data_IF_639315041783
#
_entry.id   IF_639315041783
#
_cell.length_a   1.000
_cell.length_b   1.000
_cell.length_c   1.000
_cell.angle_alpha   90.00
_cell.angle_beta   90.00
_cell.angle_gamma   90.00
#
_symmetry.space_group_name_H-M   'P 1'
#
loop_
_entity.id
_entity.type
_entity.pdbx_description
1 polymer ?
#
# COMPACT_ATOMS: atom_id res chain seq x y z
N UNK A 1 -20.91 6.87 5.84
CA UNK A 1 -21.22 6.20 4.67
C UNK A 1 -21.56 5.16 4.26
N UNK A 2 -22.64 5.38 3.01
CA UNK A 2 -23.21 3.57 3.01
C UNK A 2 -22.16 3.33 1.63
N UNK A 3 -22.03 1.75 1.68
CA UNK A 3 -20.45 1.13 1.41
C UNK A 3 -21.28 0.83 -0.22
N UNK A 4 -20.54 1.59 -1.11
CA UNK A 4 -21.32 1.35 -2.94
C UNK A 4 -21.21 -0.07 -3.13
N UNK A 5 -20.91 -0.98 -2.60
CA UNK A 5 -21.10 -1.99 -2.75
C UNK A 5 -22.56 -3.07 -2.22
N UNK A 6 -23.31 -1.95 -1.60
CA UNK A 6 -24.08 -2.65 -0.82
C UNK A 6 -25.08 -3.15 -1.79
N UNK A 7 -25.38 -4.26 -1.99
CA UNK A 7 -26.41 -5.05 -2.61
C UNK A 7 -25.67 -5.42 -4.21
N UNK A 8 -24.53 -5.51 -4.22
CA UNK A 8 -23.86 -6.08 -5.52
C UNK A 8 -23.33 -7.41 -5.16
N UNK A 9 -23.44 -8.38 -5.97
CA UNK A 9 -22.29 -9.57 -5.80
C UNK A 9 -21.01 -9.04 -6.33
N UNK A 10 -20.10 -10.42 -5.35
CA UNK A 10 -18.90 -9.90 -5.38
C UNK A 10 -18.17 -9.63 -6.93
N UNK A 11 -18.30 -10.18 -8.40
CA UNK A 11 -18.02 -10.23 -9.66
C UNK A 11 -17.97 -8.88 -10.26
N UNK A 12 -19.30 -7.71 -9.37
CA UNK A 12 -19.81 -6.43 -10.01
C UNK A 12 -18.30 -5.65 -9.21
N UNK A 13 -17.84 -6.04 -8.22
CA UNK A 13 -17.19 -4.85 -7.40
C UNK A 13 -16.03 -4.20 -7.72
N UNK A 14 -15.34 -5.71 -8.90
CA UNK A 14 -14.20 -4.54 -9.73
C UNK A 14 -14.66 -3.33 -10.73
N UNK A 15 -16.11 -3.63 -11.10
CA UNK A 15 -16.44 -2.10 -12.08
C UNK A 15 -16.85 -1.20 -11.25
N UNK A 16 -17.54 -1.71 -9.84
CA UNK A 16 -17.69 -0.67 -9.36
C UNK A 16 -16.50 0.22 -9.05
N UNK A 17 -15.26 -0.57 -8.37
CA UNK A 17 -14.16 0.60 -7.69
C UNK A 17 -13.45 0.83 -8.81
N UNK A 18 -13.34 0.64 -10.21
CA UNK A 18 -13.24 1.54 -10.99
C UNK A 18 -13.80 2.66 -10.97
N UNK A 19 -15.33 2.65 -11.36
CA UNK A 19 -15.73 3.63 -11.79
C UNK A 19 -15.58 4.92 -10.11
N UNK A 20 -15.54 4.39 -9.29
CA UNK A 20 -15.36 5.02 -7.69
C UNK A 20 -13.65 5.49 -8.04
N UNK A 21 -12.73 4.82 -8.44
CA UNK A 21 -11.42 5.42 -8.68
C UNK A 21 -11.32 6.71 -10.26
N UNK A 22 -11.92 6.49 -10.87
CA UNK A 22 -12.43 7.36 -12.04
C UNK A 22 -12.74 8.56 -11.68
N UNK A 23 -13.46 8.56 -11.01
CA UNK A 23 -14.69 9.73 -10.61
C UNK A 23 -13.82 10.69 -9.54
N UNK A 24 -13.18 9.92 -8.74
CA UNK A 24 -12.00 10.54 -7.25
C UNK A 24 -11.07 11.45 -8.00
N UNK A 25 -10.72 12.81 -7.57
CA UNK A 25 -10.26 13.74 -7.92
C UNK A 25 -8.08 13.65 -7.47
N UNK A 26 -8.30 12.08 -7.11
CA UNK A 26 -6.99 11.72 -6.97
C UNK A 26 -6.94 10.93 -7.56
N UNK A 27 -6.02 11.01 -8.65
CA UNK A 27 -6.18 10.14 -9.85
C UNK A 27 -4.99 9.43 -10.13
N UNK A 28 -4.88 7.34 -10.10
CA UNK A 28 -3.67 6.58 -9.85
C UNK A 28 -2.42 7.26 -10.21
N UNK A 29 -2.48 8.09 -11.45
CA UNK A 29 -0.99 8.61 -11.71
C UNK A 29 -0.76 9.81 -10.93
N UNK A 30 -1.53 10.48 -10.71
CA UNK A 30 -1.09 11.44 -9.32
C UNK A 30 -0.84 11.09 -7.90
N UNK A 31 -1.22 9.55 -7.58
CA UNK A 31 -0.91 9.07 -6.19
C UNK A 31 -0.13 8.47 -6.98
N UNK A 32 0.61 7.84 -8.15
CA UNK A 32 1.60 6.96 -7.93
C UNK A 32 3.19 8.48 -8.02
N UNK A 33 2.77 9.54 -8.47
CA UNK A 33 3.96 10.42 -8.55
C UNK A 33 4.39 11.16 -7.50
N UNK A 34 2.92 11.53 -6.21
CA UNK A 34 3.02 11.92 -5.06
C UNK A 34 3.62 10.58 -4.22
N UNK A 35 3.61 9.67 -4.41
CA UNK A 35 3.90 8.43 -3.81
C UNK A 35 6.07 8.09 -3.94
N UNK A 36 6.27 8.08 -5.25
CA UNK A 36 7.62 7.85 -5.68
C UNK A 36 7.73 8.97 -5.11
N UNK A 37 7.47 10.69 -5.16
CA UNK A 37 8.29 11.42 -4.88
C UNK A 37 8.34 11.66 -3.17
N UNK A 38 7.57 11.31 -2.32
CA UNK A 38 7.00 11.10 -0.90
C UNK A 38 8.76 10.27 -0.53
N UNK A 39 8.37 8.96 -1.09
CA UNK A 39 9.36 7.93 -0.86
C UNK A 39 10.66 7.96 -0.98
N UNK A 40 10.90 9.13 -2.29
CA UNK A 40 12.38 9.07 -2.13
C UNK A 40 12.79 9.95 -1.35
N UNK A 41 11.90 11.30 -1.06
CA UNK A 41 12.01 12.21 0.12
C UNK A 41 12.49 11.46 1.35
N UNK A 42 11.51 10.76 2.01
CA UNK A 42 11.76 9.71 2.94
C UNK A 42 12.93 9.12 3.35
N UNK A 43 13.53 8.52 2.15
CA UNK A 43 14.93 7.85 2.39
C UNK A 43 15.71 8.81 2.10
N UNK A 44 15.92 10.02 1.56
CA UNK A 44 16.41 10.59 1.96
C UNK A 44 17.07 12.31 2.77
N UNK A 45 15.70 11.79 4.08
CA UNK A 45 15.81 12.54 5.20
C UNK A 45 16.69 11.67 6.00
N UNK A 46 17.73 12.90 6.55
CA UNK A 46 18.56 13.24 7.80
C UNK A 46 18.08 13.68 9.18
N UNK A 47 18.00 12.74 10.16
CA UNK A 47 17.39 12.86 11.42
C UNK A 47 18.66 13.58 12.35
N UNK A 48 18.83 14.65 12.97
CA UNK A 48 19.61 15.30 13.74
C UNK A 48 19.66 16.75 13.81
N UNK A 49 20.83 17.08 13.79
CA UNK A 49 21.19 18.52 13.35
C UNK A 49 22.53 18.65 12.35
N UNK A 50 22.62 19.64 12.29
CA UNK A 50 23.92 20.24 11.23
C UNK A 50 25.28 19.93 12.07
N UNK A 51 25.34 19.34 13.34
CA UNK A 51 26.73 19.09 13.59
C UNK A 51 26.51 17.51 13.78
N UNK A 52 25.17 16.83 13.86
CA UNK A 52 25.46 15.20 14.68
C UNK A 52 23.82 15.01 13.76
N UNK A 53 23.92 14.21 12.65
CA UNK A 53 22.90 13.96 12.03
C UNK A 53 23.06 12.42 11.15
N UNK A 54 22.05 11.97 10.82
CA UNK A 54 22.06 10.37 10.56
C UNK A 54 21.22 10.17 9.11
N UNK A 55 21.47 9.54 8.06
CA UNK A 55 20.22 9.10 7.66
C UNK A 55 19.39 8.26 8.45
N UNK A 56 18.21 8.39 7.37
CA UNK A 56 16.85 7.42 8.23
C UNK A 56 17.15 6.08 8.10
N UNK A 57 17.80 5.98 7.15
CA UNK A 57 18.17 4.41 6.40
C UNK A 57 19.06 3.91 7.42
N UNK A 58 20.11 4.55 8.11
CA UNK A 58 20.74 3.95 8.78
C UNK A 58 20.31 3.82 10.58
N UNK A 59 19.17 4.83 10.18
CA UNK A 59 18.95 4.76 11.70
C UNK A 59 17.44 3.36 12.07
N UNK A 60 17.82 2.79 10.62
CA UNK A 60 16.51 1.87 11.11
C UNK A 60 15.37 1.55 11.54
N UNK A 61 14.38 2.53 11.81
CA UNK A 61 13.50 3.01 12.52
C UNK A 61 12.10 1.83 12.17
N UNK A 62 11.28 1.04 13.03
CA UNK A 62 10.30 0.18 12.54
C UNK A 62 9.43 0.56 11.60
N UNK A 63 8.59 -0.43 10.64
CA UNK A 63 7.83 -0.06 9.69
C UNK A 63 6.94 0.72 9.77
N UNK A 64 6.27 0.74 11.20
CA UNK A 64 5.45 1.52 11.49
C UNK A 64 5.55 2.67 11.17
N UNK A 65 6.86 3.62 11.72
CA UNK A 65 7.54 4.69 11.95
C UNK A 65 7.56 4.87 10.04
N UNK A 66 8.07 4.64 9.46
CA UNK A 66 8.67 4.73 7.91
C UNK A 66 7.05 4.93 7.88
N UNK A 67 5.92 4.11 7.92
CA UNK A 67 4.75 4.34 7.18
C UNK A 67 4.26 5.59 8.04
N UNK A 68 4.17 6.26 8.91
CA UNK A 68 3.32 6.97 9.83
C UNK A 68 4.37 8.07 9.05
N UNK A 69 5.71 8.77 8.49
CA UNK A 69 6.19 9.34 8.21
C UNK A 69 5.92 9.52 7.01
N UNK A 70 5.74 8.29 5.65
CA UNK A 70 5.86 8.55 4.44
C UNK A 70 4.58 8.96 4.33
N UNK A 71 3.00 8.71 5.19
CA UNK A 71 1.54 9.43 5.22
C UNK A 71 1.61 10.21 5.55
N UNK A 72 2.57 11.37 6.58
CA UNK A 72 2.76 12.68 6.32
C UNK A 72 3.63 13.48 5.25
N UNK A 73 4.38 12.98 4.53
CA UNK A 73 5.14 13.72 3.49
C UNK A 73 4.82 13.43 2.21
N UNK A 74 3.67 12.42 2.34
CA UNK A 74 1.98 12.14 1.14
C UNK A 74 1.49 12.98 1.27
N UNK A 75 0.71 13.70 2.66
CA UNK A 75 -0.29 14.31 2.50
C UNK A 75 0.34 15.83 2.42
N UNK A 76 1.79 16.32 2.42
CA UNK A 76 1.93 17.27 2.88
C UNK A 76 2.54 17.36 0.65
N UNK A 77 3.20 16.36 0.03
CA UNK A 77 3.08 16.59 -1.35
C UNK A 77 1.98 16.94 -2.08
N UNK A 78 0.66 16.29 -1.55
CA UNK A 78 -0.61 16.55 -2.18
C UNK A 78 -0.68 18.22 -1.53
N UNK A 79 -0.99 18.68 -0.45
CA UNK A 79 -1.22 20.00 -0.35
C UNK A 79 -0.13 21.37 -0.63
N UNK A 80 1.06 20.40 -1.60
CA UNK A 80 1.93 21.54 -2.12
C UNK A 80 0.81 21.30 -3.86
N UNK A 81 1.17 19.87 -4.46
CA UNK A 81 0.29 19.74 -5.45
C UNK A 81 -1.09 20.49 -6.05
N UNK A 82 -2.06 20.20 -5.04
CA UNK A 82 -3.37 20.61 -4.82
C UNK A 82 -3.83 21.75 -3.87
N UNK A 83 -3.48 22.92 -3.57
CA UNK A 83 -3.31 23.83 -2.68
C UNK A 83 -5.10 24.46 -2.54
N UNK A 84 -5.33 24.12 -1.24
CA UNK A 84 -6.71 24.25 -0.89
C UNK A 84 -8.08 23.30 -0.75
N UNK A 85 -7.27 22.32 -1.80
CA UNK A 85 -8.00 21.41 -1.95
C UNK A 85 -7.61 19.93 -1.18
N UNK A 86 -6.38 20.05 -0.69
CA UNK A 86 -6.27 18.66 0.31
C UNK A 86 -5.22 19.32 1.09
N UNK A 87 -5.32 18.42 2.44
CA UNK A 87 -4.36 18.54 3.27
C UNK A 87 -4.33 17.42 4.07
N UNK A 88 -3.13 16.91 5.38
CA UNK A 88 -3.27 15.90 6.38
C UNK A 88 -4.35 16.49 6.95
N UNK A 89 -4.61 15.36 7.75
CA UNK A 89 -5.97 15.03 8.61
C UNK A 89 -5.50 15.55 9.96
N UNK A 90 -6.56 16.21 11.00
CA UNK A 90 -6.50 16.80 11.93
C UNK A 90 -7.92 16.22 12.90
N UNK A 91 -7.20 14.83 14.09
CA UNK A 91 -8.29 15.03 15.07
C UNK A 91 -8.63 13.75 14.50
N UNK A 92 -10.25 13.47 14.47
CA UNK A 92 -10.99 12.47 13.37
C UNK A 92 -11.07 12.03 12.02
N UNK A 93 -10.47 12.83 11.04
CA UNK A 93 -10.19 13.02 9.84
C UNK A 93 -9.50 11.91 9.66
N UNK A 94 -9.73 11.46 8.06
CA UNK A 94 -8.87 10.96 7.16
C UNK A 94 -7.52 11.06 7.31
N UNK A 95 -6.34 10.51 6.61
CA UNK A 95 -5.23 10.84 6.88
C UNK A 95 -4.78 11.78 5.64
N UNK A 96 -5.60 11.99 4.70
CA UNK A 96 -5.53 12.92 3.33
C UNK A 96 -6.98 13.29 3.74
N UNK A 97 -7.61 14.83 3.97
CA UNK A 97 -8.67 15.34 4.09
C UNK A 97 -8.53 15.99 2.85
N UNK A 98 -9.70 15.70 2.12
CA UNK A 98 -10.30 16.79 1.11
C UNK A 98 -11.11 17.89 1.27
N UNK A 99 -10.84 18.92 1.39
CA UNK A 99 -11.16 20.06 2.14
C UNK A 99 -12.70 20.55 1.50
N UNK A 100 -12.88 20.03 0.70
CA UNK A 100 -13.86 20.93 -0.57
C UNK A 100 -15.07 19.59 0.00
N UNK A 101 -14.20 18.37 -0.07
CA UNK A 101 -15.31 17.45 0.15
C UNK A 101 -15.10 15.97 0.89
N UNK A 102 -15.27 16.27 2.55
CA UNK A 102 -14.90 15.20 3.39
C UNK A 102 -15.12 13.64 2.73
N UNK A 103 -16.16 13.65 2.36
CA UNK A 103 -16.44 11.98 1.19
C UNK A 103 -15.27 11.49 0.61
N UNK A 104 -14.58 12.41 0.06
CA UNK A 104 -13.61 12.07 -0.82
C UNK A 104 -12.34 12.03 -0.19
N UNK A 105 -12.43 12.25 1.13
CA UNK A 105 -10.97 12.28 2.34
C UNK A 105 -10.79 10.65 2.19
N UNK A 106 -9.37 10.54 2.09
CA UNK A 106 -9.17 9.19 1.86
C UNK A 106 -7.77 8.59 3.22
N UNK A 107 -7.86 7.28 3.62
CA UNK A 107 -7.25 6.78 5.19
C UNK A 107 -5.82 6.09 4.22
N UNK A 108 -5.01 6.22 5.03
CA UNK A 108 -3.56 5.49 4.17
C UNK A 108 -3.30 4.21 5.38
N UNK A 109 -2.85 2.92 4.79
CA UNK A 109 -2.16 2.10 5.30
C UNK A 109 -0.85 1.47 4.49
N UNK A 110 0.06 1.35 5.53
CA UNK A 110 1.20 0.77 5.14
C UNK A 110 1.78 -0.41 5.66
N UNK A 111 2.52 -1.20 5.15
CA UNK A 111 2.78 -2.36 5.47
C UNK A 111 4.20 -2.48 4.92
N UNK A 112 5.31 -2.77 5.66
CA UNK A 112 6.90 -3.18 5.44
C UNK A 112 6.79 -4.78 5.80
N UNK A 113 5.97 -5.69 5.88
CA UNK A 113 5.94 -7.24 5.46
C UNK A 113 6.18 -7.60 4.08
N UNK A 114 7.30 -8.45 4.46
CA UNK A 114 7.22 -9.29 3.11
C UNK A 114 6.10 -9.95 2.56
N UNK A 115 5.23 -9.89 1.13
CA UNK A 115 4.22 -9.70 0.83
C UNK A 115 3.25 -8.35 0.57
N UNK A 116 2.15 -8.75 0.16
CA UNK A 116 0.88 -7.61 -0.25
C UNK A 116 -0.06 -7.43 0.26
N UNK A 117 0.02 -8.17 1.90
CA UNK A 117 -1.01 -7.94 2.47
C UNK A 117 -0.87 -6.54 3.54
N UNK A 118 -2.31 -5.53 4.03
CA UNK A 118 -2.01 -4.55 4.91
C UNK A 118 -2.98 -5.14 6.13
N UNK A 119 -2.78 -4.44 6.97
CA UNK A 119 -3.54 -4.78 8.47
C UNK A 119 -3.61 -3.46 9.24
N UNK A 120 -5.10 -3.59 9.51
CA UNK A 120 -5.92 -2.47 10.13
C UNK A 120 -5.67 -2.87 11.59
N UNK A 121 -5.62 -1.58 12.24
CA UNK A 121 -5.74 -1.56 13.96
C UNK A 121 -6.80 -2.66 14.29
N UNK A 122 -6.61 -3.55 15.68
CA UNK A 122 -7.27 -4.33 16.22
C UNK A 122 -8.80 -3.50 16.26
N UNK A 123 -8.60 -2.64 16.65
CA UNK A 123 -10.04 -1.71 16.78
C UNK A 123 -10.67 -1.87 15.41
N UNK A 124 -11.03 -2.16 14.19
CA UNK A 124 -11.03 -2.41 12.87
C UNK A 124 -12.10 -3.32 12.52
N UNK A 125 -11.81 -4.47 13.60
CA UNK A 125 -12.48 -5.67 13.22
C UNK A 125 -13.52 -6.15 14.77
N UNK A 126 -13.73 -5.15 15.95
CA UNK A 126 -14.43 -5.34 16.78
C UNK A 126 -16.12 -4.30 16.59
N UNK A 127 -17.25 -5.24 16.36
CA UNK A 127 -18.36 -4.95 16.34
C UNK A 127 -18.68 -4.32 17.74
N UNK A 128 -18.83 -3.18 18.28
CA UNK A 128 -19.30 -2.92 19.40
C UNK A 128 -20.54 -2.36 19.90
N UNK A 129 -21.41 -2.91 20.84
CA UNK A 129 -22.76 -3.47 21.05
C UNK A 129 -23.62 -1.93 21.19
N UNK A 130 -22.56 -0.87 21.75
CA UNK A 130 -23.43 0.61 21.67
C UNK A 130 -22.91 1.29 20.59
N UNK A 131 -23.53 2.09 19.16
CA UNK A 131 -22.82 2.72 17.98
C UNK A 131 -23.06 4.07 18.19
N UNK A 132 -23.62 4.41 19.25
CA UNK A 132 -24.02 6.03 19.29
C UNK A 132 -22.72 6.77 19.88
N UNK A 133 -21.77 6.47 19.92
CA UNK A 133 -20.57 7.46 20.12
C UNK A 133 -19.61 7.59 19.62
N UNK A 134 -19.96 8.68 17.88
CA UNK A 134 -18.53 9.51 17.70
C UNK A 134 -17.72 8.50 17.40
N UNK A 135 -17.27 7.80 16.70
CA UNK A 135 -15.96 6.69 16.37
C UNK A 135 -16.07 7.00 14.76
N UNK A 136 -15.31 7.85 14.58
CA UNK A 136 -14.31 7.42 13.28
C UNK A 136 -14.81 6.62 12.27
N UNK A 137 -15.59 6.89 10.95
CA UNK A 137 -16.19 6.09 10.11
C UNK A 137 -15.11 5.94 9.14
N UNK A 138 -14.79 3.99 9.48
CA UNK A 138 -13.65 3.31 9.08
C UNK A 138 -14.44 3.23 7.22
N UNK A 139 -15.21 2.85 7.10
CA UNK A 139 -15.66 3.21 5.17
C UNK A 139 -15.04 4.19 4.67
N UNK A 140 -14.94 4.15 3.53
CA UNK A 140 -14.25 4.82 2.90
C UNK A 140 -13.48 4.99 1.65
N UNK A 141 -12.65 5.72 0.91
CA UNK A 141 -11.35 5.80 0.25
C UNK A 141 -10.24 5.41 1.11
N UNK A 142 -8.92 4.06 0.45
CA UNK A 142 -8.39 3.71 0.73
C UNK A 142 -6.78 4.15 0.07
N UNK A 143 -5.99 4.72 0.04
CA UNK A 143 -4.38 4.54 -0.47
C UNK A 143 -3.76 3.28 0.21
N UNK A 144 -3.84 2.08 -0.21
CA UNK A 144 -2.98 1.04 0.78
C UNK A 144 -1.17 0.93 0.26
N UNK A 145 -0.22 0.80 1.21
CA UNK A 145 1.47 0.73 0.40
C UNK A 145 1.86 -0.35 1.00
N UNK A 146 2.46 -1.37 0.13
CA UNK A 146 3.29 -2.31 0.95
C UNK A 146 4.90 -1.96 0.19
N UNK A 147 5.81 -1.89 1.40
CA UNK A 147 7.24 -1.97 0.81
C UNK A 147 7.71 -3.38 1.55
N UNK A 148 8.92 -3.18 1.48
CA UNK A 148 10.33 -4.12 2.07
C UNK A 148 11.35 -3.35 1.96
N UNK A 149 12.09 -3.36 3.40
CA UNK A 149 13.18 -2.50 3.42
C UNK A 149 12.79 -0.90 2.71
N UNK A 150 13.71 -0.67 2.23
CA UNK A 150 13.73 1.12 1.17
C UNK A 150 12.76 0.83 -0.08
N UNK A 151 12.20 -0.66 0.19
CA UNK A 151 11.47 -0.70 -1.62
C UNK A 151 10.12 -0.42 -1.62
N UNK A 152 9.48 0.20 -2.15
CA UNK A 152 8.22 0.06 -2.24
C UNK A 152 7.73 -0.45 -3.53
N UNK A 153 6.66 -1.67 -3.00
CA UNK A 153 6.19 -3.24 -3.60
C UNK A 153 5.09 -2.79 -4.22
N UNK A 154 3.83 -2.25 -3.74
CA UNK A 154 2.78 -2.14 -4.23
C UNK A 154 1.78 -0.96 -3.78
N UNK A 155 1.19 -0.04 -4.55
CA UNK A 155 0.70 0.78 -4.50
C UNK A 155 -1.03 0.05 -4.94
N UNK A 156 -2.27 0.57 -4.16
CA UNK A 156 -3.27 0.68 -4.36
C UNK A 156 -4.48 1.38 -3.90
N UNK A 157 -5.12 1.49 -4.84
CA UNK A 157 -6.62 2.77 -4.27
C UNK A 157 -7.39 2.24 -4.58
N UNK A 158 -8.75 2.53 -3.58
CA UNK A 158 -9.93 2.28 -4.01
C UNK A 158 -11.00 2.14 -2.41
N UNK A 159 -12.04 1.42 -2.34
CA UNK A 159 -12.49 1.28 -0.96
C UNK A 159 -12.62 0.59 -0.20
N UNK A 160 -12.44 0.63 1.03
CA UNK A 160 -12.57 -0.20 2.13
C UNK A 160 -14.31 0.21 3.21
N UNK A 161 -14.65 -1.35 3.11
CA UNK A 161 -16.16 -0.51 3.91
C UNK A 161 -15.42 -1.52 5.61
N UNK A 162 -15.85 -0.26 6.52
CA UNK A 162 -15.68 -0.90 7.63
C UNK A 162 -16.09 -2.37 8.43
N UNK A 163 -16.90 -3.11 7.78
CA UNK A 163 -17.05 -4.57 7.89
C UNK A 163 -16.23 -5.70 6.97
N UNK A 164 -15.66 -5.21 6.05
CA UNK A 164 -14.50 -5.68 5.51
C UNK A 164 -13.46 -6.10 6.27
N UNK A 165 -13.37 -5.49 7.61
CA UNK A 165 -12.31 -6.29 8.74
C UNK A 165 -12.13 -6.69 9.37
N UNK A 166 -11.74 -7.95 9.44
CA UNK A 166 -11.61 -9.20 10.19
C UNK A 166 -10.91 -8.55 11.30
N UNK A 167 -11.13 -9.07 12.30
CA UNK A 167 -10.73 -9.20 13.74
C UNK A 167 -9.80 -10.36 13.98
N UNK A 168 -8.57 -10.62 14.33
CA UNK A 168 -8.44 -11.85 14.32
C UNK A 168 -8.98 -12.39 15.39
N UNK A 169 -9.02 -14.03 15.46
CA UNK A 169 -9.74 -15.08 16.80
C UNK A 169 -8.68 -15.12 17.52
N UNK A 170 -7.60 -14.80 17.57
CA UNK A 170 -7.11 -14.90 19.15
C UNK A 170 -6.98 -13.67 19.58
N UNK A 171 -7.07 -14.09 20.96
CA UNK A 171 -6.64 -13.03 21.97
C UNK A 171 -5.67 -12.32 22.21
N UNK A 172 -4.31 -12.59 21.43
CA UNK A 172 -2.78 -11.86 21.30
C UNK A 172 -2.89 -11.04 19.71
N UNK A 173 -3.98 -11.02 18.98
CA UNK A 173 -3.76 -10.68 17.98
C UNK A 173 -4.04 -8.94 17.92
N UNK A 174 -2.99 -8.54 17.78
CA UNK A 174 -3.08 -7.00 17.35
C UNK A 174 -3.95 -6.15 16.03
N UNK A 175 -4.31 -7.02 15.16
CA UNK A 175 -4.33 -6.50 13.82
C UNK A 175 -5.62 -7.52 13.34
N UNK A 176 -6.29 -6.29 12.31
CA UNK A 176 -7.25 -6.88 11.80
C UNK A 176 -6.88 -6.91 10.13
N UNK A 177 -7.56 -8.02 9.54
CA UNK A 177 -6.96 -8.69 8.33
C UNK A 177 -8.18 -8.27 7.01
N UNK A 178 -8.03 -8.13 5.50
CA UNK A 178 -8.96 -8.22 4.39
C UNK A 178 -9.10 -9.37 3.92
N UNK A 179 -10.47 -9.80 3.68
CA UNK A 179 -10.06 -10.87 3.05
C UNK A 179 -9.58 -11.08 1.40
N UNK A 180 -9.62 -12.11 0.65
CA UNK A 180 -8.82 -11.80 -0.93
C UNK A 180 -9.68 -11.13 -1.62
N UNK A 181 -11.00 -11.44 -1.58
CA UNK A 181 -11.67 -10.53 -2.56
C UNK A 181 -11.61 -9.22 -2.39
N UNK A 182 -11.88 -8.75 -1.19
CA UNK A 182 -11.17 -6.77 -1.09
C UNK A 182 -10.36 -6.73 -1.88
N UNK A 183 -9.35 -7.49 -1.45
CA UNK A 183 -7.57 -7.24 -2.58
C UNK A 183 -7.77 -6.99 -4.17
N UNK A 184 -8.82 -8.32 -4.23
CA UNK A 184 -8.85 -8.54 -5.90
C UNK A 184 -10.14 -7.82 -6.73
N UNK A 185 -10.66 -6.94 -5.48
CA UNK A 185 -12.27 -6.62 -6.30
C UNK A 185 -12.33 -4.90 -6.00
N UNK A 186 -11.62 -4.20 -4.46
CA UNK A 186 -12.19 -3.39 -3.88
C UNK A 186 -10.80 -2.44 -3.90
N UNK A 187 -9.56 -3.25 -4.42
CA UNK A 187 -8.19 -2.02 -4.16
C UNK A 187 -7.53 -2.63 -5.86
N UNK A 188 -7.64 -1.06 -6.41
CA UNK A 188 -7.37 -1.59 -7.29
C UNK A 188 -5.83 -0.95 -7.73
N UNK A 189 -4.98 -2.09 -8.12
CA UNK A 189 -3.39 -1.86 -7.98
C UNK A 189 -2.87 -0.48 -9.01
N UNK A 190 -2.00 0.49 -8.56
CA UNK A 190 -1.77 1.05 -9.33
C UNK A 190 0.13 0.74 -9.79
N UNK A 191 -0.07 -0.06 -10.93
CA UNK A 191 0.87 -0.47 -11.67
C UNK A 191 1.88 0.30 -12.06
N UNK A 192 3.00 0.30 -12.05
CA UNK A 192 4.03 0.62 -12.39
C UNK A 192 5.09 0.39 -12.67
N UNK A 193 6.90 0.81 -12.85
CA UNK A 193 7.51 0.27 -13.11
C UNK A 193 8.88 0.55 -11.92
N UNK A 194 8.57 0.89 -10.50
CA UNK A 194 8.74 0.62 -9.36
C UNK A 194 8.58 -0.43 -8.78
N UNK A 195 7.46 -1.23 -9.15
CA UNK A 195 6.81 -2.93 -8.51
C UNK A 195 8.40 -3.87 -8.77
N UNK A 196 9.24 -3.52 -9.99
CA UNK A 196 10.22 -4.38 -10.69
C UNK A 196 10.90 -4.04 -9.47
N UNK A 197 11.70 -3.20 -9.05
CA UNK A 197 12.69 -2.93 -7.47
C UNK A 197 11.98 -4.22 -6.99
N UNK A 198 11.19 -4.11 -6.61
CA UNK A 198 10.48 -5.28 -5.32
C UNK A 198 11.33 -6.77 -5.42
N UNK A 199 11.28 -7.78 -4.17
CA UNK A 199 12.85 -8.50 -4.10
C UNK A 199 11.45 -9.84 -4.90
N UNK A 200 12.66 -10.54 -4.94
CA UNK A 200 12.30 -11.47 -6.44
C UNK A 200 11.27 -12.59 -5.13
N UNK A 201 11.42 -12.78 -3.91
CA UNK A 201 10.24 -13.17 -2.93
C UNK A 201 8.82 -13.19 -2.72
N UNK A 202 8.61 -11.72 -3.67
CA UNK A 202 7.40 -11.26 -4.11
C UNK A 202 6.66 -12.37 -5.35
N UNK A 203 7.25 -13.04 -5.86
CA UNK A 203 6.98 -13.76 -6.86
C UNK A 203 6.25 -14.94 -6.75
N UNK A 204 4.71 -15.26 -7.05
CA UNK A 204 4.83 -16.65 -6.69
C UNK A 204 5.50 -17.90 -7.04
N UNK A 205 5.54 -18.45 -5.89
CA UNK A 205 6.34 -19.65 -6.04
C UNK A 205 7.89 -19.93 -5.86
N UNK A 206 8.33 -18.33 -4.80
CA UNK A 206 9.88 -18.07 -4.78
C UNK A 206 9.59 -18.33 -3.34
N UNK A 207 9.72 -19.44 -2.93
CA UNK A 207 10.42 -20.10 -1.29
C UNK A 207 11.79 -19.40 -1.26
N UNK A 208 12.13 -19.48 0.28
CA UNK A 208 13.00 -19.22 1.41
C UNK A 208 14.13 -19.57 0.11
N UNK A 209 14.45 -21.17 -0.11
CA UNK A 209 15.46 -21.61 -0.66
C UNK A 209 15.88 -21.12 -2.30
N UNK A 210 14.55 -20.79 -2.68
CA UNK A 210 14.81 -20.27 -3.90
C UNK A 210 15.70 -18.98 -4.54
N UNK A 211 14.78 -18.30 -3.54
CA UNK A 211 15.45 -16.52 -2.80
C UNK A 211 16.71 -16.52 -2.66
N UNK A 212 17.22 -17.49 -1.73
CA UNK A 212 18.69 -17.82 -1.34
C UNK A 212 19.71 -17.62 -2.66
N UNK A 213 19.14 -18.88 -3.42
CA UNK A 213 20.07 -18.98 -4.47
C UNK A 213 19.93 -18.15 -5.67
N UNK A 214 18.87 -17.34 -5.85
CA UNK A 214 18.88 -16.39 -6.66
C UNK A 214 19.48 -15.41 -6.52
N UNK A 215 19.41 -14.53 -5.34
CA UNK A 215 20.38 -13.85 -4.84
C UNK A 215 21.74 -14.35 -5.04
N UNK A 216 22.60 -15.36 -4.69
CA UNK A 216 23.70 -16.03 -4.74
C UNK A 216 24.12 -15.81 -6.37
N UNK A 217 22.99 -15.86 -6.98
CA UNK A 217 23.51 -15.54 -8.49
C UNK A 217 23.19 -14.18 -9.03
N UNK A 218 22.99 -12.91 -8.36
CA UNK A 218 22.98 -11.92 -8.06
C UNK A 218 21.61 -11.35 -8.74
N UNK A 219 20.40 -12.26 -8.72
CA UNK A 219 18.95 -12.07 -8.84
C UNK A 219 18.59 -11.55 -7.16
N UNK A 220 18.34 -10.72 -7.05
CA UNK A 220 17.67 -10.23 -5.59
C UNK A 220 16.08 -9.69 -6.28
N UNK A 221 15.78 -8.70 -7.74
CA UNK A 221 14.65 -8.08 -7.58
C UNK A 221 13.88 -8.95 -8.77
N UNK A 222 12.77 -8.54 -8.72
CA UNK A 222 11.84 -9.10 -10.02
C UNK A 222 12.55 -8.29 -11.50
N UNK A 223 12.79 -7.17 -11.30
CA UNK A 223 13.63 -6.55 -12.55
C UNK A 223 14.74 -7.58 -13.04
N UNK A 224 15.40 -8.17 -11.94
CA UNK A 224 17.20 -9.20 -12.32
C UNK A 224 16.70 -10.34 -12.77
N UNK A 225 15.03 -10.95 -12.35
CA UNK A 225 15.00 -12.20 -12.74
C UNK A 225 14.33 -11.86 -14.24
N UNK A 226 13.70 -10.72 -14.57
CA UNK A 226 13.19 -10.55 -15.97
C UNK A 226 14.31 -10.24 -16.65
N UNK A 227 15.14 -9.88 -16.30
CA UNK A 227 16.33 -9.51 -17.42
C UNK A 227 17.62 -10.28 -17.25
N UNK A 228 17.68 -11.67 -16.49
CA UNK A 228 18.96 -12.24 -16.47
C UNK A 228 18.73 -13.15 -17.55
N UNK A 229 19.98 -13.38 -18.08
CA UNK A 229 20.17 -14.08 -19.25
C UNK A 229 20.53 -15.40 -18.96
N UNK A 230 21.52 -15.98 -18.29
CA UNK A 230 21.75 -17.34 -17.97
C UNK A 230 20.90 -17.84 -16.44
N UNK A 231 19.86 -17.77 -16.08
CA UNK A 231 19.14 -18.39 -15.06
C UNK A 231 19.44 -20.58 -14.85
N UNK A 232 19.67 -21.13 -13.97
CA UNK A 232 19.35 -22.07 -14.26
C UNK A 232 18.27 -22.98 -14.18
N UNK A 233 18.27 -23.95 -15.06
CA UNK A 233 16.86 -24.34 -15.87
C UNK A 233 15.60 -24.13 -14.84
N UNK A 234 15.98 -25.06 -13.64
CA UNK A 234 14.60 -24.72 -12.75
C UNK A 234 14.43 -23.38 -12.26
N UNK A 235 14.60 -22.64 -12.52
CA UNK A 235 13.89 -21.12 -12.11
C UNK A 235 13.44 -20.84 -13.58
N UNK A 236 14.09 -20.58 -14.53
CA UNK A 236 13.09 -20.41 -15.92
C UNK A 236 11.73 -20.11 -16.24
N UNK A 237 11.17 -21.37 -15.39
CA UNK A 237 9.71 -20.70 -14.98
C UNK A 237 9.41 -19.54 -14.27
N UNK A 238 9.88 -19.58 -13.59
CA UNK A 238 9.83 -18.48 -12.62
C UNK A 238 10.56 -16.99 -13.26
N UNK A 239 10.65 -17.10 -14.24
CA UNK A 239 11.42 -15.94 -15.13
C UNK A 239 10.11 -15.64 -16.38
N UNK A 240 9.69 -17.05 -16.82
CA UNK A 240 8.22 -16.87 -17.62
C UNK A 240 7.13 -15.91 -17.05
N UNK A 241 6.68 -16.67 -15.70
CA UNK A 241 5.88 -16.76 -15.09
C UNK A 241 6.11 -14.47 -13.80
N UNK A 242 7.12 -14.25 -13.93
CA UNK A 242 7.40 -12.87 -14.09
C UNK A 242 7.53 -12.26 -15.17
N UNK A 243 7.55 -12.42 -16.22
CA UNK A 243 7.54 -11.10 -17.69
C UNK A 243 6.06 -11.69 -18.24
N UNK A 244 5.46 -12.51 -17.66
CA UNK A 244 4.06 -12.44 -18.00
C UNK A 244 3.11 -11.49 -16.77
N UNK A 245 3.63 -11.26 -15.66
CA UNK A 245 3.06 -11.06 -14.59
C UNK A 245 2.97 -9.24 -14.96
N UNK A 246 4.48 -9.23 -15.50
CA UNK A 246 5.12 -7.47 -15.27
C UNK A 246 5.04 -7.00 -16.42
N UNK A 247 4.45 -7.55 -17.65
CA UNK A 247 4.12 -7.24 -19.12
C UNK A 247 4.25 -5.84 -19.02
N UNK A 248 4.93 -5.36 -20.04
CA UNK A 248 4.47 -3.90 -20.32
C UNK A 248 5.40 -2.69 -19.19
N UNK A 249 6.41 -3.01 -18.50
CA UNK A 249 7.33 -2.29 -16.86
C UNK A 249 8.15 -2.56 -17.35
N UNK A 250 9.14 -3.58 -18.75
CA UNK A 250 10.45 -3.24 -19.04
C UNK A 250 10.84 -3.48 -20.11
#
# INVERSE_FOLDING_TARGET
>A
MASPYLGAPVQQWAGITQQLVQQHPLTPHLILDAAMLSWTRLWNTWVGDTAVGFPIAEIDPPATVIGYMFEKLFAKELAVRLPGAWRGGVGSEKDLHCIQNDSLSVEMKASGQLGYKIYGNRSYGQVLENADAAKKDKSGYYITVNFYGQTLTLLRFGWIDSSDWQAQKSPTGQMAGLPPEVYLHKLMPIVGPYMLNGPVQLLDGVGAKAAEELSAGGVNTIGDLIRVANLPLKYQKLQVIARQQYQGLY
#
